data_IF_448903372480
#
_entry.id   IF_448903372480
#
_cell.length_a   1.000
_cell.length_b   1.000
_cell.length_c   1.000
_cell.angle_alpha   90.00
_cell.angle_beta   90.00
_cell.angle_gamma   90.00
#
_symmetry.space_group_name_H-M   'P 1'
#
loop_
_entity.id
_entity.type
_entity.pdbx_description
1 polymer ?
#
# COMPACT_ATOMS: atom_id res chain seq x y z
N UNK A 1 24.93 6.21 0.49
CA UNK A 1 24.01 5.37 0.57
C UNK A 1 22.62 6.24 -0.27
N UNK A 2 21.87 5.42 -0.73
CA UNK A 2 20.97 5.43 -2.03
C UNK A 2 19.76 6.02 -1.53
N UNK A 3 19.39 7.64 -1.45
CA UNK A 3 18.07 8.09 -1.32
C UNK A 3 16.83 7.61 -1.88
N UNK A 4 17.62 7.17 -3.01
CA UNK A 4 16.19 6.69 -4.19
C UNK A 4 15.59 5.35 -3.70
N UNK A 5 16.55 4.63 -2.64
CA UNK A 5 15.69 3.13 -1.89
C UNK A 5 14.45 3.84 -0.90
N UNK A 6 14.63 4.98 -0.62
CA UNK A 6 13.38 5.73 0.64
C UNK A 6 12.26 5.94 0.13
N UNK A 7 12.34 6.03 -1.12
CA UNK A 7 10.77 6.72 -1.51
C UNK A 7 10.33 5.65 -2.80
N UNK A 8 10.85 4.48 -2.73
CA UNK A 8 10.33 3.00 -3.88
C UNK A 8 8.89 2.97 -3.15
N UNK A 9 8.63 2.94 -1.18
CA UNK A 9 7.29 2.68 -0.79
C UNK A 9 7.03 3.63 -0.58
N UNK A 10 5.94 4.43 -1.04
CA UNK A 10 5.48 5.47 -1.09
C UNK A 10 4.56 5.53 0.86
N UNK A 11 3.64 4.74 1.49
CA UNK A 11 3.72 4.41 2.24
C UNK A 11 4.11 3.17 3.31
N UNK A 12 5.38 2.46 2.66
CA UNK A 12 5.50 1.27 3.20
C UNK A 12 7.25 0.76 3.33
N UNK A 13 7.41 -0.38 3.85
CA UNK A 13 9.36 -0.68 3.89
C UNK A 13 9.38 -0.99 2.67
N UNK A 14 10.20 -0.49 2.51
CA UNK A 14 11.41 -1.22 1.32
C UNK A 14 12.36 -2.71 2.03
N UNK A 15 11.60 -3.82 1.39
CA UNK A 15 12.23 -5.13 1.79
C UNK A 15 13.25 -5.34 0.66
N UNK A 16 14.55 -5.92 0.78
CA UNK A 16 15.23 -7.05 0.18
C UNK A 16 14.89 -7.82 0.41
N UNK A 17 14.26 -9.26 -0.67
CA UNK A 17 14.01 -10.27 0.01
C UNK A 17 15.76 -10.86 -0.58
N UNK A 18 16.53 -11.33 0.24
CA UNK A 18 17.76 -12.42 0.29
C UNK A 18 17.83 -13.62 -0.76
N UNK A 19 17.13 -13.32 -1.53
CA UNK A 19 16.71 -14.74 -2.21
C UNK A 19 17.88 -14.49 -3.40
N UNK A 20 18.08 -15.80 -4.72
CA UNK A 20 18.87 -15.35 -5.40
C UNK A 20 18.51 -14.68 -6.76
N UNK A 21 17.53 -14.30 -7.19
CA UNK A 21 16.83 -12.71 -7.54
C UNK A 21 16.85 -11.94 -6.22
N UNK A 22 17.73 -10.43 -6.28
CA UNK A 22 17.37 -9.47 -5.33
C UNK A 22 16.39 -8.86 -5.82
N UNK A 23 14.92 -8.95 -5.49
CA UNK A 23 13.90 -8.27 -6.36
C UNK A 23 13.56 -7.21 -5.01
N UNK A 24 13.31 -5.80 -5.54
CA UNK A 24 12.81 -5.17 -4.28
C UNK A 24 11.42 -5.80 -4.46
N UNK A 25 10.84 -5.10 -2.72
CA UNK A 25 9.55 -5.30 -2.48
C UNK A 25 9.13 -4.10 -1.76
N UNK A 26 8.12 -3.94 -1.31
CA UNK A 26 7.46 -3.17 -0.87
C UNK A 26 6.53 -4.07 0.36
N UNK A 27 6.67 -4.27 2.19
CA UNK A 27 6.29 -4.43 2.79
C UNK A 27 4.78 -2.66 3.12
N UNK A 28 3.58 -3.38 3.04
CA UNK A 28 2.55 -2.17 3.36
C UNK A 28 2.14 -2.18 4.34
N UNK A 29 1.63 -1.67 4.81
CA UNK A 29 0.77 -1.18 6.42
C UNK A 29 -0.68 -1.65 6.50
N UNK A 30 -1.65 -1.92 6.86
CA UNK A 30 -3.00 -2.77 7.02
C UNK A 30 -4.04 -2.04 5.66
N UNK A 31 -3.94 -0.95 5.66
CA UNK A 31 -4.99 -0.35 4.43
C UNK A 31 -3.98 0.38 2.86
N UNK A 32 -2.74 -0.19 3.10
CA UNK A 32 -2.54 0.52 1.86
C UNK A 32 -1.99 -0.92 0.72
N UNK A 33 -1.86 -0.79 -0.32
CA UNK A 33 -1.76 -1.94 -1.56
C UNK A 33 -0.96 -1.52 -2.44
N UNK A 34 -0.46 -2.73 -3.38
CA UNK A 34 0.08 -2.38 -4.86
C UNK A 34 1.87 -2.59 -5.01
N UNK A 35 2.45 -2.21 -5.28
CA UNK A 35 4.03 -2.75 -5.45
C UNK A 35 4.91 -1.55 -4.71
N UNK A 36 4.15 -0.24 -4.75
CA UNK A 36 4.95 0.44 -3.78
C UNK A 36 4.09 1.19 -2.93
N UNK A 37 2.87 0.28 -2.10
CA UNK A 37 1.79 0.83 -1.27
C UNK A 37 1.17 1.96 -1.56
N UNK A 38 0.86 2.20 -3.42
CA UNK A 38 1.03 3.41 -3.67
C UNK A 38 -1.19 3.49 -3.41
N UNK A 39 -1.49 2.92 -3.34
CA UNK A 39 -3.03 2.42 -3.33
C UNK A 39 -3.74 2.15 -1.40
N UNK A 40 -4.63 3.45 -1.28
CA UNK A 40 -5.28 3.40 0.27
C UNK A 40 -6.82 2.70 0.03
N UNK A 41 -6.42 1.28 0.44
CA UNK A 41 -7.81 1.17 0.80
C UNK A 41 -8.79 1.76 1.85
N UNK A 42 -9.80 2.66 0.92
CA UNK A 42 -11.03 3.56 1.89
C UNK A 42 -12.27 2.99 1.84
N UNK A 43 -12.57 2.45 2.90
CA UNK A 43 -13.81 2.64 2.90
C UNK A 43 -14.84 3.31 2.71
N UNK A 44 -15.27 3.37 1.77
CA UNK A 44 -17.31 4.02 1.79
C UNK A 44 -18.15 3.17 2.26
N UNK A 45 -18.67 4.01 2.94
CA UNK A 45 -20.07 3.55 4.46
C UNK A 45 -21.25 4.62 3.41
N UNK A 46 -22.32 3.79 2.74
CA UNK A 46 -23.56 4.77 2.30
C UNK A 46 -24.25 4.02 3.30
N UNK A 47 -25.05 5.08 3.48
CA UNK A 47 -26.46 5.20 4.48
C UNK A 47 -27.70 5.32 3.36
N UNK A 48 -28.61 4.09 3.51
CA UNK A 48 -29.56 4.71 2.78
C UNK A 48 -31.16 4.77 3.20
N UNK A 49 -31.62 5.94 3.33
CA UNK A 49 -32.83 6.05 3.48
C UNK A 49 -34.37 5.80 2.67
N UNK A 50 -34.47 4.86 3.36
CA UNK A 50 -36.04 4.62 2.67
C UNK A 50 -37.18 5.78 3.21
N UNK A 51 -38.38 5.91 2.23
CA UNK A 51 -39.11 6.25 2.91
C UNK A 51 -40.52 6.11 1.79
N UNK A 52 -41.27 5.72 3.04
CA UNK A 52 -42.77 4.82 2.49
C UNK A 52 -43.86 6.60 2.39
N UNK A 53 -44.29 6.77 1.36
CA UNK A 53 -45.55 7.32 1.32
C UNK A 53 -46.44 6.80 2.06
#
# INVERSE_FOLDING_TARGET
MDAALAWYCHYGALTLFKGINKTKACLCPQNYFGSQCQWQSQRVCLTLQFRTQ
#
